data_IF_906618060778
#
_entry.id   IF_906618060778
#
_cell.length_a   1.000
_cell.length_b   1.000
_cell.length_c   1.000
_cell.angle_alpha   90.00
_cell.angle_beta   90.00
_cell.angle_gamma   90.00
#
_symmetry.space_group_name_H-M   'P 1'
#
loop_
_entity.id
_entity.type
_entity.pdbx_description
1 polymer ?
#
# COMPACT_ATOMS: atom_id res chain seq x y z
N UNK A 1 -11.17 -10.09 4.52
CA UNK A 1 -10.88 -10.95 3.00
C UNK A 1 -11.56 -9.41 1.91
N UNK A 2 -10.70 -9.18 0.96
CA UNK A 2 -11.56 -8.30 -0.20
C UNK A 2 -11.57 -8.82 -1.07
N UNK A 3 -12.43 -8.13 -1.90
CA UNK A 3 -13.01 -8.31 -3.03
C UNK A 3 -12.02 -8.10 -4.37
N UNK A 4 -12.19 -8.68 -5.41
CA UNK A 4 -11.14 -8.94 -6.61
C UNK A 4 -11.43 -7.07 -6.69
N UNK A 5 -12.40 -6.52 -6.73
CA UNK A 5 -12.48 -5.00 -6.61
C UNK A 5 -11.67 -3.69 -6.45
N UNK A 6 -12.06 -4.39 -4.70
CA UNK A 6 -10.92 -3.73 -4.09
C UNK A 6 -9.97 -3.95 -4.07
N UNK A 7 -9.17 -5.19 -4.39
CA UNK A 7 -7.44 -5.39 -4.55
C UNK A 7 -7.46 -4.41 -6.20
N UNK A 8 -8.07 -4.04 -6.75
CA UNK A 8 -7.86 -3.03 -7.79
C UNK A 8 -7.46 -2.01 -6.85
N UNK A 9 -8.50 -1.53 -6.73
CA UNK A 9 -8.71 0.09 -5.49
C UNK A 9 -7.45 0.12 -4.74
N UNK A 10 -6.82 -0.81 -4.35
CA UNK A 10 -5.79 -0.84 -3.43
C UNK A 10 -4.49 -0.43 -4.23
N UNK A 11 -4.33 -1.66 -5.37
CA UNK A 11 -3.07 -1.58 -6.52
C UNK A 11 -3.48 -0.32 -6.81
N UNK A 12 -4.05 0.30 -7.11
CA UNK A 12 -4.19 2.59 -7.79
C UNK A 12 -3.51 3.24 -6.49
N UNK A 13 -4.06 2.44 -5.62
CA UNK A 13 -3.40 3.71 -4.13
C UNK A 13 -2.25 3.44 -4.07
N UNK A 14 -1.12 2.64 -4.48
CA UNK A 14 0.08 2.01 -4.82
C UNK A 14 0.50 2.88 -5.63
N UNK A 15 0.42 2.79 -6.82
CA UNK A 15 0.76 4.16 -7.45
C UNK A 15 0.36 5.98 -7.35
N UNK A 16 -0.46 5.98 -6.44
CA UNK A 16 -0.30 6.91 -6.11
C UNK A 16 1.62 8.10 -4.48
N UNK A 17 2.05 8.86 -5.47
CA UNK A 17 3.43 9.30 -4.95
C UNK A 17 2.86 10.27 -4.02
N UNK A 18 1.70 10.36 -3.60
CA UNK A 18 1.41 11.63 -2.50
C UNK A 18 1.28 11.06 -1.40
N UNK A 19 1.92 9.26 -1.14
CA UNK A 19 1.52 9.08 0.28
C UNK A 19 2.92 9.26 1.02
N UNK A 20 3.26 9.71 1.99
CA UNK A 20 3.73 9.92 3.17
C UNK A 20 4.01 9.31 4.52
N UNK A 21 4.84 9.14 5.40
CA UNK A 21 4.99 8.69 6.35
C UNK A 21 3.54 8.97 7.34
N UNK A 22 2.82 8.03 8.08
CA UNK A 22 1.61 8.33 8.98
C UNK A 22 0.13 8.37 8.11
N UNK A 23 0.47 8.33 7.02
CA UNK A 23 -0.50 8.96 5.91
C UNK A 23 -1.49 7.44 6.12
N UNK A 24 -2.84 7.88 6.52
CA UNK A 24 -3.86 6.74 6.43
C UNK A 24 -3.74 6.80 4.89
N UNK A 25 -4.23 5.05 4.51
CA UNK A 25 -4.66 4.32 3.23
C UNK A 25 -6.45 4.31 3.00
N UNK A 26 -7.01 4.75 2.19
CA UNK A 26 -8.52 4.80 1.96
C UNK A 26 -8.57 4.53 0.70
N UNK A 27 -9.39 3.25 0.52
CA UNK A 27 -10.02 2.92 -0.65
C UNK A 27 -11.82 3.42 -0.61
N UNK A 28 -12.56 3.61 -1.59
CA UNK A 28 -13.86 4.37 -1.52
C UNK A 28 -15.03 3.54 -0.83
N UNK A 29 -14.40 2.17 -1.37
CA UNK A 29 -15.42 1.02 -0.51
C UNK A 29 -16.17 0.96 0.69
N UNK A 30 -14.58 1.26 2.04
CA UNK A 30 -14.32 1.40 2.83
C UNK A 30 -14.47 2.50 3.65
N UNK A 31 -15.18 2.81 5.01
CA UNK A 31 -15.22 3.65 5.78
C UNK A 31 -14.24 3.94 6.81
N UNK A 32 -13.05 3.07 6.65
CA UNK A 32 -12.16 3.21 7.73
C UNK A 32 -10.97 2.97 6.91
N UNK A 33 -9.79 3.42 7.42
CA UNK A 33 -8.50 3.23 6.87
C UNK A 33 -8.15 2.18 6.65
N UNK A 34 -7.65 1.65 5.34
CA UNK A 34 -7.25 0.13 5.12
C UNK A 34 -5.82 -0.03 5.27
N UNK A 35 -5.00 0.94 5.43
CA UNK A 35 -3.55 0.94 5.74
C UNK A 35 -3.16 1.92 6.45
N UNK A 36 -2.07 2.33 7.23
CA UNK A 36 -1.22 3.31 7.64
C UNK A 36 0.26 3.40 7.07
N UNK A 37 0.97 4.35 6.46
CA UNK A 37 2.50 4.24 5.96
C UNK A 37 2.68 4.19 7.43
N UNK A 38 4.27 3.44 7.62
CA UNK A 38 5.26 3.38 8.30
C UNK A 38 6.43 4.41 8.15
N UNK A 39 7.25 3.98 7.08
CA UNK A 39 8.13 4.41 6.20
C UNK A 39 8.28 4.34 4.80
N UNK A 40 8.43 5.17 4.33
CA UNK A 40 8.59 5.35 2.76
C UNK A 40 10.41 5.33 2.45
N UNK A 41 10.39 4.36 1.80
CA UNK A 41 12.45 4.28 1.87
C UNK A 41 12.40 4.52 -0.06
N UNK A 42 13.09 5.42 -0.24
CA UNK A 42 13.32 6.25 -1.80
C UNK A 42 14.76 5.61 -2.12
N UNK A 43 15.01 4.81 -3.55
CA UNK A 43 16.59 4.64 -3.63
C UNK A 43 17.07 5.76 -4.76
N UNK A 44 18.12 5.70 -5.12
CA UNK A 44 18.74 6.65 -5.99
C UNK A 44 18.06 6.89 -7.35
N UNK A 45 17.25 6.04 -7.96
CA UNK A 45 16.31 6.02 -8.88
C UNK A 45 14.84 6.44 -8.82
N UNK A 46 14.85 7.10 -8.08
CA UNK A 46 13.82 7.68 -7.27
C UNK A 46 12.69 6.46 -7.49
N UNK A 47 13.03 5.45 -6.92
CA UNK A 47 12.00 4.00 -6.68
C UNK A 47 11.66 4.46 -5.23
N UNK A 48 10.12 4.47 -4.86
CA UNK A 48 9.35 4.03 -3.36
C UNK A 48 9.12 3.27 -3.47
N UNK A 49 9.46 2.58 -2.14
CA UNK A 49 9.36 1.56 -1.33
C UNK A 49 8.42 2.12 0.04
N UNK A 50 6.92 1.66 0.28
CA UNK A 50 6.26 1.97 1.33
C UNK A 50 5.91 0.64 2.09
N UNK A 51 6.52 1.27 3.32
CA UNK A 51 6.19 -0.14 4.45
C UNK A 51 4.90 0.94 4.98
N UNK A 52 3.45 -0.36 4.90
CA UNK A 52 2.45 -0.21 5.34
C UNK A 52 1.95 -1.00 6.58
N UNK A 53 1.43 -0.38 7.67
CA UNK A 53 0.93 -1.61 8.50
C UNK A 53 -0.66 -1.27 8.24
N UNK A 54 -1.65 -2.47 7.98
CA UNK A 54 -2.42 -2.47 8.37
C UNK A 54 -3.59 -3.50 9.35
N UNK A 55 -4.41 -2.59 9.78
CA UNK A 55 -5.24 -3.20 11.12
C UNK A 55 -5.39 -4.72 10.68
N UNK A 56 -5.71 -4.98 9.71
CA UNK A 56 -6.14 -6.52 9.12
C UNK A 56 -4.85 -6.82 9.33
N UNK A 57 -4.85 -8.17 10.27
CA UNK A 57 -3.49 -9.09 9.82
C UNK A 57 -2.98 -10.04 8.94
N UNK A 58 -4.33 -9.63 8.00
CA UNK A 58 -4.03 -10.48 6.56
C UNK A 58 -3.13 -9.84 5.39
N UNK A 59 -2.92 -8.41 5.75
CA UNK A 59 -2.52 -7.39 4.68
C UNK A 59 -1.05 -6.63 5.34
N UNK A 60 -0.26 -7.60 5.45
CA UNK A 60 1.29 -7.17 5.46
C UNK A 60 2.02 -7.09 4.02
N UNK A 61 1.67 -6.08 3.66
CA UNK A 61 2.94 -5.95 2.59
C UNK A 61 3.59 -4.77 2.69
N UNK A 62 4.74 -5.32 1.87
CA UNK A 62 5.65 -3.95 1.28
C UNK A 62 5.28 -3.76 -0.28
N UNK A 63 4.28 -2.33 -0.20
CA UNK A 63 4.46 -2.03 -1.19
C UNK A 63 5.20 -1.06 -2.08
N UNK A 64 6.04 -2.24 -2.91
CA UNK A 64 7.08 -1.47 -4.20
C UNK A 64 6.82 -1.39 -5.26
N UNK A 65 7.35 -0.07 -5.58
CA UNK A 65 7.02 0.26 -7.01
C UNK A 65 7.16 -0.31 -8.01
N UNK A 66 7.99 -1.52 -8.02
CA UNK A 66 9.01 -2.69 -8.71
C UNK A 66 7.54 -3.74 -9.03
N UNK A 67 7.14 -3.64 -10.09
CA UNK A 67 6.42 -4.11 -10.65
C UNK A 67 6.50 -6.39 -10.08
N UNK A 68 7.36 -6.63 -9.51
CA UNK A 68 8.41 -7.29 -9.33
C UNK A 68 7.91 -8.61 -7.24
N UNK A 69 7.55 -7.20 -6.74
CA UNK A 69 7.71 -7.59 -5.25
C UNK A 69 6.53 -7.84 -4.70
N UNK A 70 4.82 -7.88 -5.39
CA UNK A 70 3.56 -8.19 -4.79
C UNK A 70 3.32 -9.18 -4.59
N UNK A 71 4.43 -10.57 -5.18
CA UNK A 71 4.13 -11.99 -4.05
C UNK A 71 4.78 -12.37 -2.96
N UNK A 72 4.18 -12.08 -1.82
CA UNK A 72 4.92 -12.61 -0.63
C UNK A 72 3.68 -13.63 -0.67
N UNK A 73 4.82 -14.65 -0.18
CA UNK A 73 3.93 -16.02 -0.56
C UNK A 73 3.03 -16.49 0.64
#
# INVERSE_FOLDING_TARGET
>A
MYSDYERKLIAEKEYDNTLQVDNDIYIETRKSSISTVRQVIENETGLKVYVVESPDKSLRYTISKSVHDIFVK
#
